data_IF_565029526237
#
_entry.id   IF_565029526237
#
_cell.length_a   1.000
_cell.length_b   1.000
_cell.length_c   1.000
_cell.angle_alpha   90.00
_cell.angle_beta   90.00
_cell.angle_gamma   90.00
#
_symmetry.space_group_name_H-M   'P 1'
#
loop_
_entity.id
_entity.type
_entity.pdbx_description
1 polymer ?
#
# COMPACT_ATOMS: atom_id res chain seq x y z
N UNK A 1 7.08 -8.51 -14.97
CA UNK A 1 7.21 -8.24 -13.75
C UNK A 1 6.76 -6.80 -13.06
N UNK A 2 6.43 -6.61 -12.31
CA UNK A 2 5.56 -5.93 -11.22
C UNK A 2 6.32 -4.75 -10.62
N UNK A 3 6.41 -3.63 -10.67
CA UNK A 3 7.27 -2.47 -9.88
C UNK A 3 6.28 -2.70 -8.23
N UNK A 4 5.76 -3.01 -7.62
CA UNK A 4 5.40 -3.36 -6.72
C UNK A 4 6.42 -3.97 -5.72
N UNK A 5 6.90 -5.13 -6.46
CA UNK A 5 7.99 -5.94 -5.66
C UNK A 5 9.21 -5.11 -5.25
N UNK A 6 9.65 -3.93 -5.15
CA UNK A 6 10.38 -2.79 -4.77
C UNK A 6 9.48 -2.09 -4.18
N UNK A 7 8.32 -2.09 -3.91
CA UNK A 7 7.95 -1.71 -1.96
C UNK A 7 8.38 -2.60 -0.97
N UNK A 8 8.81 -1.86 0.38
CA UNK A 8 8.54 -2.96 1.44
C UNK A 8 7.14 -3.99 1.86
N UNK A 9 7.26 -4.89 2.27
CA UNK A 9 5.91 -5.77 2.24
C UNK A 9 5.32 -5.09 2.84
N UNK A 10 5.06 -3.87 4.01
CA UNK A 10 3.48 -3.72 4.49
C UNK A 10 3.13 -2.35 3.93
N UNK A 11 3.72 -1.86 2.74
CA UNK A 11 3.10 -1.12 2.27
C UNK A 11 2.66 -1.89 0.99
N UNK A 12 3.51 -2.44 0.82
CA UNK A 12 2.44 -3.45 -0.84
C UNK A 12 1.50 -4.01 -0.20
N UNK A 13 1.42 -5.04 1.28
CA UNK A 13 0.31 -5.19 1.21
C UNK A 13 -1.15 -4.39 1.45
N UNK A 14 -0.87 -3.39 2.07
CA UNK A 14 -1.65 -2.31 2.22
C UNK A 14 -2.41 -1.95 1.24
N UNK A 15 -1.51 -1.35 0.07
CA UNK A 15 -1.84 -1.42 -1.40
C UNK A 15 -2.82 -2.28 -2.06
N UNK A 16 -2.11 -3.65 -2.15
CA UNK A 16 -3.01 -4.43 -2.60
C UNK A 16 -4.27 -4.64 -1.83
N UNK A 17 -4.72 -4.40 -0.69
CA UNK A 17 -6.05 -5.05 -0.20
C UNK A 17 -6.55 -3.48 -0.34
N UNK A 18 -6.32 -2.83 -0.36
CA UNK A 18 -7.07 -1.73 -0.58
C UNK A 18 -7.37 -1.33 -1.67
N UNK A 19 -6.61 -1.33 -3.13
CA UNK A 19 -7.06 -1.17 -4.50
C UNK A 19 -7.75 -2.46 -5.33
N UNK A 20 -7.00 -3.81 -5.14
CA UNK A 20 -7.40 -4.87 -5.41
C UNK A 20 -8.09 -5.53 -4.83
N UNK A 21 -8.62 -5.52 -3.36
CA UNK A 21 -9.19 -6.24 -2.90
C UNK A 21 -10.74 -5.38 -2.24
N UNK A 22 -10.15 -4.05 -2.50
CA UNK A 22 -11.14 -2.94 -2.06
C UNK A 22 -11.54 -3.43 -0.69
N UNK A 23 -10.89 -3.44 0.23
CA UNK A 23 -11.04 -3.37 1.60
C UNK A 23 -10.98 -1.65 2.86
N UNK A 24 -11.75 -1.20 2.89
CA UNK A 24 -12.22 -0.23 3.77
C UNK A 24 -10.85 0.02 4.60
N UNK A 25 -9.84 0.98 5.14
CA UNK A 25 -9.03 1.26 5.46
C UNK A 25 -9.59 0.40 7.47
N UNK A 26 -10.50 0.88 7.62
CA UNK A 26 -10.39 0.05 8.80
C UNK A 26 -10.66 -1.49 9.05
N UNK A 27 -11.03 -2.01 7.94
CA UNK A 27 -11.09 -3.15 8.32
C UNK A 27 -9.47 -4.03 7.82
N UNK A 28 -8.81 -3.55 7.02
CA UNK A 28 -7.37 -3.24 6.52
C UNK A 28 -6.57 -3.52 8.36
N UNK A 29 -6.74 -2.35 8.87
CA UNK A 29 -6.58 -2.41 10.56
C UNK A 29 -6.86 -3.39 11.13
N UNK A 30 -7.67 -4.14 10.93
CA UNK A 30 -7.88 -4.93 11.88
C UNK A 30 -7.55 -6.18 10.95
N UNK A 31 -7.50 -6.94 9.81
CA UNK A 31 -6.78 -7.71 9.12
C UNK A 31 -5.28 -7.89 9.16
N UNK A 32 -4.42 -7.01 9.44
CA UNK A 32 -3.14 -6.34 9.74
C UNK A 32 -2.83 -6.40 11.25
N UNK A 33 -3.81 -5.92 11.93
CA UNK A 33 -3.62 -6.11 13.52
C UNK A 33 -2.73 -4.97 13.84
N UNK A 34 -2.81 -3.62 12.94
CA UNK A 34 -2.28 -2.44 13.10
C UNK A 34 -3.56 -1.48 13.00
N UNK A 35 -2.77 -0.31 14.23
CA UNK A 35 -3.92 0.96 14.17
C UNK A 35 -4.28 1.54 13.08
N UNK A 36 -5.04 2.14 12.83
CA UNK A 36 -5.58 2.84 11.51
C UNK A 36 -4.70 3.76 11.20
N UNK A 37 -4.37 4.47 12.22
CA UNK A 37 -3.17 5.28 11.48
C UNK A 37 -1.42 5.11 10.52
N UNK A 38 -1.75 3.67 11.01
CA UNK A 38 -0.77 2.97 10.42
C UNK A 38 -1.05 2.69 8.90
N UNK A 39 -2.13 2.22 8.99
CA UNK A 39 -2.70 2.08 7.71
C UNK A 39 -2.76 2.85 6.85
N UNK A 40 -3.18 3.90 7.18
CA UNK A 40 -2.85 5.20 6.28
C UNK A 40 -1.46 5.77 6.09
N UNK A 41 -0.57 5.55 6.93
CA UNK A 41 0.82 6.39 6.77
C UNK A 41 1.24 5.32 5.61
N UNK A 42 0.86 3.60 6.09
CA UNK A 42 1.36 3.00 4.88
C UNK A 42 0.84 3.28 3.45
N UNK A 43 -0.27 3.48 3.29
CA UNK A 43 -1.00 3.54 2.18
C UNK A 43 -0.16 5.13 1.52
N UNK A 44 -0.17 5.89 2.16
CA UNK A 44 0.22 7.35 2.04
C UNK A 44 1.93 6.87 1.05
N UNK A 45 2.43 6.30 1.80
CA UNK A 45 3.95 6.09 1.23
C UNK A 45 3.97 5.03 0.11
N UNK A 46 3.28 4.00 0.37
CA UNK A 46 3.11 3.34 -0.66
C UNK A 46 2.70 3.88 -2.20
N UNK A 47 1.45 4.96 -2.27
CA UNK A 47 1.11 5.66 -2.99
C UNK A 47 2.35 6.63 -3.69
N UNK A 48 2.76 7.26 -3.26
CA UNK A 48 4.40 8.11 -3.30
C UNK A 48 5.41 7.06 -3.95
N UNK A 49 5.50 6.26 -3.50
CA UNK A 49 6.69 4.94 -3.63
C UNK A 49 6.36 4.84 -5.15
N UNK A 50 5.00 4.30 -5.36
CA UNK A 50 4.15 3.84 -7.19
C UNK A 50 4.66 4.99 -7.96
N UNK A 51 4.10 5.76 -7.54
CA UNK A 51 3.86 7.04 -8.71
C UNK A 51 5.80 7.54 -8.94
N UNK A 52 6.30 7.34 -7.86
CA UNK A 52 7.63 8.03 -8.25
C UNK A 52 8.28 6.76 -9.11
N UNK A 53 7.83 5.30 -8.69
CA UNK A 53 8.11 4.26 -9.85
C UNK A 53 7.48 4.64 -11.34
N UNK A 54 6.20 4.63 -11.13
CA UNK A 54 5.86 4.59 -12.24
C UNK A 54 6.53 6.23 -13.79
N UNK A 55 6.77 7.35 -12.71
CA UNK A 55 7.55 8.59 -13.43
C UNK A 55 8.53 7.99 -13.55
N UNK A 56 9.69 7.07 -13.28
CA UNK A 56 10.82 6.98 -14.19
C UNK A 56 11.11 5.77 -15.08
N UNK A 57 9.79 5.28 -15.56
CA UNK A 57 9.58 4.56 -16.67
C UNK A 57 9.01 4.67 -18.13
N UNK A 58 9.24 6.09 -18.28
CA UNK A 58 9.02 6.93 -19.02
C UNK A 58 10.11 6.94 -20.38
#
# INVERSE_FOLDING_TARGET
MTRLHQLPLAQRSVLLLHFVEEFPLEEIATITGTPLGTVKSRLHYAKRALRKLMEQTI
#
